data_IF_663625265671
#
_entry.id   IF_663625265671
#
_cell.length_a   1.000
_cell.length_b   1.000
_cell.length_c   1.000
_cell.angle_alpha   90.00
_cell.angle_beta   90.00
_cell.angle_gamma   90.00
#
_symmetry.space_group_name_H-M   'P 1'
#
loop_
_entity.id
_entity.type
_entity.pdbx_description
1 polymer ?
#
# COMPACT_ATOMS: atom_id res chain seq x y z
N UNK A 1 -21.42 -57.77 5.51
CA UNK A 1 -21.92 -57.33 4.60
C UNK A 1 -22.25 -55.90 4.80
N UNK A 2 -22.93 -55.54 6.24
CA UNK A 2 -23.70 -53.98 6.68
C UNK A 2 -22.34 -53.31 7.23
N UNK A 3 -21.23 -53.28 7.77
CA UNK A 3 -20.14 -53.45 8.67
C UNK A 3 -19.26 -53.15 7.66
N UNK A 4 -18.97 -53.20 7.03
CA UNK A 4 -17.75 -53.36 5.92
C UNK A 4 -18.21 -52.33 5.12
N UNK A 5 -19.31 -52.07 4.54
CA UNK A 5 -19.89 -51.03 3.70
C UNK A 5 -19.64 -49.23 4.89
N UNK A 6 -20.06 -49.30 5.93
CA UNK A 6 -20.30 -48.79 6.44
C UNK A 6 -18.63 -47.98 7.08
N UNK A 7 -17.50 -48.80 7.21
CA UNK A 7 -15.99 -48.34 7.19
C UNK A 7 -15.48 -48.23 5.89
N UNK A 8 -15.82 -48.30 4.62
CA UNK A 8 -15.83 -48.17 3.20
C UNK A 8 -16.14 -46.37 3.20
N UNK A 9 -17.37 -46.70 3.66
CA UNK A 9 -17.90 -45.08 3.47
C UNK A 9 -17.28 -43.64 4.52
N UNK A 10 -17.21 -44.41 5.39
CA UNK A 10 -16.61 -43.85 6.75
C UNK A 10 -15.15 -43.43 6.49
N UNK A 11 -14.22 -44.33 5.75
CA UNK A 11 -12.73 -43.76 4.93
C UNK A 11 -12.38 -43.13 3.90
N UNK A 12 -13.75 -43.12 2.85
CA UNK A 12 -13.89 -42.36 1.93
C UNK A 12 -14.20 -40.71 2.03
N UNK A 13 -15.36 -40.70 3.16
CA UNK A 13 -15.44 -39.55 3.71
C UNK A 13 -13.88 -38.35 4.40
N UNK A 14 -13.16 -39.56 5.04
CA UNK A 14 -12.00 -39.22 5.76
C UNK A 14 -10.96 -38.63 4.50
N UNK A 15 -11.21 -39.36 3.43
CA UNK A 15 -9.88 -39.45 2.28
C UNK A 15 -9.93 -37.92 1.50
N UNK A 16 -11.47 -37.59 1.72
CA UNK A 16 -12.43 -36.47 0.83
C UNK A 16 -12.15 -35.08 1.55
N UNK A 17 -12.08 -35.06 2.64
CA UNK A 17 -11.95 -34.23 3.50
C UNK A 17 -10.57 -34.04 3.76
N UNK A 18 -9.34 -35.28 4.27
CA UNK A 18 -7.78 -34.76 3.93
C UNK A 18 -7.59 -33.86 2.64
N UNK A 19 -8.10 -34.42 1.29
CA UNK A 19 -7.69 -33.62 0.35
C UNK A 19 -8.39 -31.99 0.23
N UNK A 20 -9.33 -32.01 0.98
CA UNK A 20 -9.92 -30.60 0.78
C UNK A 20 -9.20 -30.19 1.95
N UNK A 21 -8.42 -30.36 2.96
CA UNK A 21 -7.69 -29.58 3.85
C UNK A 21 -6.29 -29.33 3.12
N UNK A 22 -5.86 -30.58 2.28
CA UNK A 22 -4.67 -30.16 1.45
C UNK A 22 -4.91 -29.35 0.12
N UNK A 23 -6.05 -29.24 -0.39
CA UNK A 23 -6.33 -28.25 -1.17
C UNK A 23 -6.28 -26.52 -0.42
N UNK A 24 -6.93 -26.45 0.54
CA UNK A 24 -7.06 -25.15 1.28
C UNK A 24 -5.65 -24.89 1.63
N UNK A 25 -4.73 -25.68 2.26
CA UNK A 25 -3.61 -25.50 2.42
C UNK A 25 -2.53 -25.14 1.44
N UNK A 26 -2.73 -25.90 0.03
CA UNK A 26 -2.16 -25.30 -1.12
C UNK A 26 -2.56 -24.23 -1.45
N UNK A 27 -3.77 -23.99 -1.70
CA UNK A 27 -4.21 -22.67 -2.15
C UNK A 27 -3.93 -21.31 -1.43
N UNK A 28 -3.77 -21.60 0.19
CA UNK A 28 -3.43 -20.22 1.25
C UNK A 28 -2.19 -20.48 0.94
N UNK A 29 -1.01 -21.24 1.06
CA UNK A 29 0.44 -21.18 0.33
C UNK A 29 0.44 -20.70 -0.65
N UNK A 30 -0.30 -20.56 -2.07
CA UNK A 30 0.21 -19.91 -3.25
C UNK A 30 -0.38 -18.89 -3.08
N UNK A 31 -1.51 -18.54 -2.51
CA UNK A 31 -1.46 -16.87 -2.06
C UNK A 31 -0.73 -16.28 -1.27
N UNK A 32 -0.60 -16.68 -0.65
CA UNK A 32 0.52 -16.26 0.54
C UNK A 32 2.11 -16.08 -0.13
N UNK A 33 2.54 -17.08 -0.80
CA UNK A 33 3.52 -16.79 -2.12
C UNK A 33 3.41 -15.70 -2.93
N UNK A 34 2.36 -15.58 -3.43
CA UNK A 34 1.94 -14.57 -4.86
C UNK A 34 2.21 -13.22 -4.30
N UNK A 35 1.60 -12.79 -2.65
CA UNK A 35 1.49 -11.94 -2.25
C UNK A 35 2.78 -10.96 -1.41
N UNK A 36 3.64 -12.62 -0.87
CA UNK A 36 5.31 -12.19 -0.71
C UNK A 36 6.24 -11.92 -2.10
N UNK A 37 5.91 -12.34 -3.12
CA UNK A 37 6.31 -12.22 -4.71
C UNK A 37 6.11 -10.94 -4.95
N UNK A 38 5.26 -10.29 -4.71
CA UNK A 38 4.75 -8.87 -4.88
C UNK A 38 5.28 -7.47 -3.94
N UNK A 39 6.13 -8.28 -2.49
CA UNK A 39 6.30 -7.31 -1.81
C UNK A 39 8.28 -7.52 -1.64
N UNK A 40 8.56 -7.33 -2.73
CA UNK A 40 10.32 -7.21 -2.43
C UNK A 40 10.50 -6.18 -1.70
N UNK A 41 10.40 -6.04 -0.50
CA UNK A 41 10.81 -5.01 0.45
C UNK A 41 12.18 -4.19 0.24
N UNK A 42 13.03 -5.24 -0.37
CA UNK A 42 14.63 -5.02 -0.52
C UNK A 42 14.70 -3.96 -1.69
N UNK A 43 14.19 -4.32 -2.85
CA UNK A 43 13.89 -3.81 -4.23
C UNK A 43 13.06 -2.54 -3.80
N UNK A 44 12.20 -2.50 -3.31
CA UNK A 44 11.79 -1.12 -3.33
C UNK A 44 12.52 0.00 -2.38
N UNK A 45 13.79 -0.83 -1.14
CA UNK A 45 14.34 0.41 -0.52
C UNK A 45 15.14 1.20 -1.34
N UNK A 46 15.64 0.55 -2.76
CA UNK A 46 16.61 1.36 -3.42
C UNK A 46 15.81 2.43 -4.33
N UNK A 47 14.58 2.49 -4.29
CA UNK A 47 14.00 3.77 -4.67
C UNK A 47 13.84 5.00 -3.49
N UNK A 48 14.27 4.92 -2.48
CA UNK A 48 14.69 5.81 -1.72
C UNK A 48 13.66 5.83 -0.91
N UNK A 49 13.26 7.20 0.04
CA UNK A 49 12.37 7.27 0.74
C UNK A 49 10.50 7.03 -0.18
N UNK A 50 10.70 6.86 -0.97
CA UNK A 50 9.16 6.85 -1.28
C UNK A 50 8.93 5.46 -1.37
N UNK A 51 10.40 4.39 -1.72
CA UNK A 51 10.17 2.50 -1.61
C UNK A 51 9.64 2.46 0.62
N UNK A 52 10.56 3.05 0.72
CA UNK A 52 10.24 2.98 2.16
C UNK A 52 8.84 3.62 2.74
N UNK A 53 8.33 4.60 2.02
CA UNK A 53 6.84 4.82 2.33
C UNK A 53 5.80 3.76 2.04
N UNK A 54 6.43 3.44 0.69
CA UNK A 54 5.07 2.05 0.12
C UNK A 54 5.41 1.12 1.32
N UNK A 55 6.54 0.15 1.59
CA UNK A 55 6.59 -0.62 2.63
C UNK A 55 6.04 -0.68 3.84
N UNK A 56 6.23 0.42 4.20
CA UNK A 56 5.18 1.03 5.56
C UNK A 56 3.51 0.53 5.56
N UNK A 57 3.32 1.15 3.87
CA UNK A 57 1.71 1.49 3.90
C UNK A 57 1.53 -0.14 3.68
N UNK A 58 2.35 -0.83 2.99
CA UNK A 58 2.00 -2.16 2.67
C UNK A 58 2.39 -3.39 4.07
N UNK A 59 2.92 -2.77 4.75
CA UNK A 59 3.14 -3.25 6.11
C UNK A 59 1.88 -3.05 6.86
N UNK A 60 1.46 -1.82 7.17
CA UNK A 60 -0.16 -1.72 7.84
C UNK A 60 -1.04 -2.09 7.63
N UNK A 61 -1.40 -2.30 6.01
CA UNK A 61 -2.29 -2.82 5.08
C UNK A 61 -2.14 -4.99 5.13
N UNK A 62 -1.08 -5.14 5.30
CA UNK A 62 -0.75 -6.70 5.01
C UNK A 62 -1.58 -7.72 6.13
N UNK A 63 -1.52 -7.29 7.34
CA UNK A 63 -2.58 -7.52 8.62
C UNK A 63 -3.28 -7.12 9.38
N UNK A 64 -4.33 -7.34 9.28
CA UNK A 64 -5.51 -7.10 10.24
C UNK A 64 -4.92 -6.28 11.70
N UNK A 65 -3.84 -7.15 12.44
CA UNK A 65 -3.12 -7.15 13.65
C UNK A 65 -2.48 -5.48 13.31
N UNK A 66 -1.97 -4.99 12.44
CA UNK A 66 -1.08 -3.82 11.81
C UNK A 66 -1.87 -2.61 12.04
N UNK A 67 -3.37 -3.28 10.81
CA UNK A 67 -4.44 -2.23 10.77
C UNK A 67 -4.83 -1.58 11.92
N UNK A 68 -5.44 -2.65 12.84
CA UNK A 68 -6.27 -2.27 13.88
C UNK A 68 -5.27 -1.42 14.74
N UNK A 69 -3.85 -1.68 14.81
CA UNK A 69 -2.64 -1.18 15.82
C UNK A 69 -2.67 0.17 15.02
N UNK A 70 -2.56 0.62 14.18
CA UNK A 70 -2.63 1.70 13.38
C UNK A 70 -3.99 2.54 13.53
N UNK A 71 -4.59 2.16 13.14
CA UNK A 71 -6.26 2.58 13.77
C UNK A 71 -6.47 3.16 15.23
N UNK A 72 -6.04 2.46 16.10
CA UNK A 72 -5.88 2.81 17.24
C UNK A 72 -5.43 4.00 17.65
N UNK A 73 -3.68 4.22 17.00
CA UNK A 73 -3.13 5.26 17.05
C UNK A 73 -4.14 6.51 16.15
N UNK A 74 -3.79 6.45 14.60
CA UNK A 74 -4.20 7.45 13.91
C UNK A 74 -5.84 7.71 13.79
N UNK A 75 -6.51 7.09 13.87
CA UNK A 75 -8.01 7.01 13.72
C UNK A 75 -8.55 7.07 12.44
N UNK A 76 -7.61 7.42 11.12
CA UNK A 76 -7.44 7.32 9.73
C UNK A 76 -6.77 6.68 9.45
N UNK A 77 -7.37 5.86 8.14
CA UNK A 77 -6.39 4.94 7.23
C UNK A 77 -4.91 6.01 6.72
N UNK A 78 -4.51 4.80 6.84
CA UNK A 78 -2.79 6.16 5.89
C UNK A 78 -3.02 5.30 4.70
N UNK A 79 -3.87 4.58 4.13
CA UNK A 79 -3.87 4.09 2.35
C UNK A 79 -2.81 3.36 1.79
N UNK A 80 -2.95 2.92 1.00
CA UNK A 80 -1.83 2.28 0.23
C UNK A 80 -1.95 3.35 -1.35
N UNK A 81 -0.91 3.14 -1.71
CA UNK A 81 -0.25 3.40 -3.03
C UNK A 81 -0.84 2.32 -4.20
N UNK A 82 -1.24 2.76 -5.51
CA UNK A 82 -0.71 1.90 -6.80
C UNK A 82 0.35 2.29 -7.37
N UNK A 83 1.52 1.69 -7.12
CA UNK A 83 2.40 1.13 -7.71
C UNK A 83 2.73 2.10 -9.14
N UNK A 84 1.71 2.51 -9.68
CA UNK A 84 2.17 2.98 -11.30
C UNK A 84 1.47 4.20 -11.29
N UNK A 85 0.24 4.58 -10.55
CA UNK A 85 -0.17 5.92 -10.53
C UNK A 85 0.00 6.94 -9.91
N UNK A 86 0.70 7.95 -9.97
CA UNK A 86 1.04 8.78 -9.13
C UNK A 86 -0.05 9.53 -8.08
N UNK A 87 -0.96 9.93 -8.68
CA UNK A 87 -2.32 10.13 -7.66
C UNK A 87 -2.59 9.07 -6.34
N UNK A 88 -2.45 8.25 -6.68
CA UNK A 88 -2.03 7.11 -5.47
C UNK A 88 -1.25 7.66 -4.61
N UNK A 89 -0.24 7.65 -5.16
CA UNK A 89 1.19 7.97 -4.30
C UNK A 89 0.93 9.85 -3.37
N UNK A 90 0.28 10.72 -4.62
CA UNK A 90 -0.01 11.83 -3.57
C UNK A 90 -0.51 11.21 -2.83
N UNK A 91 -1.92 10.86 -2.23
CA UNK A 91 -2.97 10.60 -1.86
C UNK A 91 -2.18 9.52 -0.23
N UNK A 92 -0.95 9.06 -0.19
CA UNK A 92 -0.27 8.45 0.55
C UNK A 92 0.74 9.24 0.94
N UNK A 93 1.51 10.35 -0.15
CA UNK A 93 2.18 11.30 0.96
C UNK A 93 1.36 12.24 1.37
N UNK A 94 0.63 12.43 1.23
CA UNK A 94 -0.81 13.59 1.71
C UNK A 94 -1.31 12.97 3.41
N UNK A 95 -1.56 12.24 3.27
CA UNK A 95 -2.09 11.01 4.72
C UNK A 95 -0.45 10.92 5.31
N UNK A 96 0.86 10.45 4.42
CA UNK A 96 1.66 10.52 6.08
C UNK A 96 2.26 11.62 6.24
N UNK A 97 2.16 12.63 5.36
CA UNK A 97 2.93 14.08 6.22
C UNK A 97 1.76 15.01 6.89
N UNK A 98 0.57 14.55 6.57
CA UNK A 98 -0.71 14.34 7.93
C UNK A 98 -0.61 13.77 9.24
N UNK A 99 0.38 12.48 8.88
CA UNK A 99 -0.14 12.01 10.10
C UNK A 99 1.32 11.60 10.46
N UNK A 100 2.21 12.59 10.33
CA UNK A 100 3.39 11.74 10.74
C UNK A 100 4.13 11.72 12.06
N UNK A 101 3.16 12.61 13.46
CA UNK A 101 3.05 12.05 14.77
C UNK A 101 2.52 10.82 15.15
N UNK A 102 1.81 10.36 14.30
CA UNK A 102 1.04 9.02 14.69
C UNK A 102 2.18 7.82 13.98
N UNK A 103 2.55 7.88 12.93
CA UNK A 103 3.59 7.22 12.06
C UNK A 103 4.84 7.04 12.84
N UNK A 104 5.40 7.86 13.72
CA UNK A 104 6.53 7.99 14.44
C UNK A 104 6.09 7.05 15.69
N UNK A 105 4.86 7.16 16.48
CA UNK A 105 4.78 6.49 17.61
C UNK A 105 4.34 4.78 16.90
N UNK A 106 3.97 4.38 16.31
CA UNK A 106 3.89 3.18 15.31
C UNK A 106 5.24 2.64 14.80
N UNK A 107 6.51 3.23 14.51
CA UNK A 107 7.81 3.21 14.16
C UNK A 107 8.41 2.48 15.68
N UNK A 108 8.01 3.09 16.55
CA UNK A 108 8.58 2.90 17.96
C UNK A 108 8.09 1.31 18.06
N UNK A 109 6.52 1.25 17.93
CA UNK A 109 5.94 0.19 18.65
C UNK A 109 6.50 -1.42 17.47
N UNK A 110 6.87 -0.95 16.40
CA UNK A 110 6.73 -2.20 14.72
C UNK A 110 8.59 -1.75 14.51
N UNK A 111 9.55 -1.16 15.19
CA UNK A 111 11.12 -0.31 15.23
C UNK A 111 11.63 -2.11 14.67
N UNK A 112 11.35 -3.40 15.05
CA UNK A 112 11.98 -4.48 14.79
C UNK A 112 11.65 -4.85 13.29
N UNK A 113 10.64 -4.89 12.92
CA UNK A 113 10.17 -5.24 11.53
C UNK A 113 10.37 -4.49 10.67
N UNK A 114 10.33 -3.22 11.01
CA UNK A 114 10.27 -1.30 10.17
C UNK A 114 11.66 -1.50 9.65
N UNK A 115 12.93 -1.82 10.68
CA UNK A 115 14.43 -1.27 10.64
C UNK A 115 14.64 -0.32 9.40
N UNK A 116 14.51 -1.57 8.26
CA UNK A 116 14.97 -0.65 7.31
C UNK A 116 14.14 0.05 6.23
N UNK A 117 12.61 0.45 6.63
CA UNK A 117 12.49 1.53 5.94
C UNK A 117 11.78 2.59 7.59
N UNK A 118 12.31 2.74 8.06
CA UNK A 118 12.09 3.87 8.97
C UNK A 118 12.36 5.06 8.95
N UNK A 119 11.14 6.17 8.48
CA UNK A 119 11.59 7.57 7.92
C UNK A 119 12.65 8.03 8.67
N UNK A 120 13.84 8.42 7.96
CA UNK A 120 14.99 9.79 8.54
C UNK A 120 14.45 11.16 8.57
N UNK A 121 15.01 11.63 8.98
CA UNK A 121 14.35 13.44 8.53
C UNK A 121 15.09 13.94 7.87
N UNK A 122 15.84 13.23 6.80
CA UNK A 122 16.18 13.31 5.24
C UNK A 122 15.19 12.61 4.65
N UNK A 123 14.59 11.71 5.02
CA UNK A 123 13.35 11.08 3.94
C UNK A 123 12.25 12.03 3.99
N UNK A 124 11.69 12.20 5.53
CA UNK A 124 10.73 13.08 5.38
C UNK A 124 10.88 14.17 4.48
N UNK A 125 11.76 15.17 4.37
CA UNK A 125 11.87 16.41 3.59
C UNK A 125 11.98 15.85 2.19
N UNK A 126 12.10 14.98 1.51
CA UNK A 126 12.56 14.37 0.18
C UNK A 126 11.15 13.92 0.11
N UNK A 127 9.93 13.48 0.85
CA UNK A 127 8.59 13.22 0.77
C UNK A 127 7.66 14.33 1.18
N UNK A 128 8.28 15.64 1.79
CA UNK A 128 7.36 17.05 1.72
C UNK A 128 7.66 17.53 0.32
N UNK A 129 9.21 17.27 -0.13
CA UNK A 129 9.32 18.18 -1.68
C UNK A 129 8.71 17.19 -2.54
N UNK A 130 8.42 15.59 -2.65
CA UNK A 130 7.96 15.37 -3.77
C UNK A 130 6.00 15.55 -3.97
N UNK A 131 5.69 15.74 -2.51
CA UNK A 131 4.21 16.37 -2.42
C UNK A 131 4.08 17.50 -2.67
N UNK A 132 4.99 18.18 -2.54
CA UNK A 132 4.89 19.95 -2.75
C UNK A 132 5.08 19.62 -4.69
N UNK A 133 5.77 18.97 -5.53
CA UNK A 133 5.94 18.92 -6.39
C UNK A 133 4.84 18.23 -7.19
N UNK A 134 4.32 17.36 -6.79
CA UNK A 134 3.06 16.72 -7.04
C UNK A 134 1.78 17.61 -6.95
N UNK A 135 1.80 18.24 -6.24
CA UNK A 135 0.68 19.05 -6.09
C UNK A 135 -0.09 19.60 -6.62
N UNK A 136 0.41 20.43 -7.92
CA UNK A 136 -0.26 21.15 -8.77
C UNK A 136 -0.52 20.33 -9.66
N UNK A 137 -0.07 19.12 -10.17
CA UNK A 137 -0.42 18.20 -10.96
C UNK A 137 -1.77 16.99 -10.45
N UNK A 138 -1.96 17.82 -9.28
CA UNK A 138 -2.76 16.96 -8.24
C UNK A 138 -3.97 17.51 -8.88
N UNK A 139 -3.76 18.83 -8.13
CA UNK A 139 -4.92 20.24 -8.33
C UNK A 139 -5.42 20.04 -9.63
N UNK A 140 -4.87 20.31 -10.73
CA UNK A 140 -5.38 20.26 -12.28
C UNK A 140 -6.23 19.07 -12.59
N UNK A 141 -5.53 17.85 -12.06
CA UNK A 141 -6.34 16.61 -12.67
C UNK A 141 -7.86 16.48 -11.81
N UNK A 142 -8.25 17.12 -10.46
CA UNK A 142 -9.24 17.15 -9.81
C UNK A 142 -9.89 18.51 -10.80
N UNK A 143 -9.50 19.19 -11.21
CA UNK A 143 -10.36 20.31 -11.90
C UNK A 143 -10.36 19.80 -13.25
N UNK A 144 -10.01 19.00 -13.60
CA UNK A 144 -9.85 18.29 -15.10
C UNK A 144 -11.34 17.37 -15.13
N UNK A 145 -11.32 16.69 -13.90
CA UNK A 145 -12.46 15.50 -13.63
C UNK A 145 -13.84 16.04 -13.22
N UNK A 146 -14.04 17.32 -12.83
CA UNK A 146 -15.42 18.02 -13.16
C UNK A 146 -16.10 18.23 -14.09
N UNK A 147 -17.47 18.18 -13.97
CA UNK A 147 -18.16 18.02 -15.14
C UNK A 147 -17.89 19.22 -16.02
N UNK A 148 -17.57 20.70 -15.36
CA UNK A 148 -17.28 21.61 -16.25
C UNK A 148 -16.00 22.00 -17.04
N UNK A 149 -15.17 21.01 -17.12
CA UNK A 149 -13.96 20.78 -17.35
C UNK A 149 -13.79 21.01 -18.87
N UNK A 150 -13.35 22.13 -19.84
CA UNK A 150 -13.48 22.59 -21.08
C UNK A 150 -12.35 22.41 -21.50
N UNK A 151 -11.62 22.03 -22.66
CA UNK A 151 -10.62 21.80 -23.53
C UNK A 151 -9.59 23.08 -23.31
N UNK A 152 -10.63 24.57 -23.44
CA UNK A 152 -9.56 25.61 -22.98
C UNK A 152 -8.92 25.67 -21.79
N UNK A 153 -9.37 25.27 -21.01
CA UNK A 153 -8.69 24.85 -19.70
C UNK A 153 -7.78 23.90 -19.51
N UNK A 154 -7.96 22.74 -20.03
CA UNK A 154 -7.08 21.73 -20.23
C UNK A 154 -5.60 22.27 -20.50
N UNK A 155 -5.61 23.62 -21.87
CA UNK A 155 -4.30 23.71 -22.40
C UNK A 155 -3.51 24.67 -21.44
N UNK A 156 -4.69 25.61 -20.65
CA UNK A 156 -4.24 26.59 -19.52
C UNK A 156 -3.42 25.78 -18.79
N UNK A 157 -4.01 24.70 -17.88
CA UNK A 157 -3.33 24.07 -16.58
C UNK A 157 -2.26 23.07 -17.25
N UNK A 158 -1.96 23.10 -18.59
CA UNK A 158 -1.02 22.16 -18.99
C UNK A 158 0.15 23.34 -19.01
N UNK A 159 0.20 24.52 -19.91
CA UNK A 159 0.70 25.77 -20.08
C UNK A 159 1.56 26.18 -18.50
N UNK A 160 0.88 26.39 -16.88
CA UNK A 160 1.09 26.21 -15.39
C UNK A 160 1.83 25.32 -15.14
N UNK A 161 1.70 23.61 -15.08
CA UNK A 161 2.26 22.69 -15.15
C UNK A 161 3.41 22.98 -16.25
N UNK A 162 3.77 23.30 -16.94
CA UNK A 162 5.42 22.83 -17.60
C UNK A 162 5.55 23.89 -17.13
N UNK A 163 5.43 25.73 -16.58
CA UNK A 163 6.16 26.58 -16.20
C UNK A 163 6.65 26.05 -14.59
N UNK A 164 5.65 25.20 -14.09
CA UNK A 164 6.34 25.30 -13.03
C UNK A 164 7.41 23.70 -12.41
N UNK A 165 7.70 22.97 -13.93
CA UNK A 165 8.22 22.01 -13.70
C UNK A 165 9.54 22.49 -14.18
N UNK A 166 9.79 23.55 -15.26
CA UNK A 166 10.89 24.28 -14.96
C UNK A 166 11.22 25.05 -14.01
N UNK A 167 10.56 25.78 -13.34
CA UNK A 167 10.92 26.38 -12.06
C UNK A 167 11.51 25.37 -10.91
N UNK A 168 10.97 24.46 -11.28
CA UNK A 168 11.53 23.24 -9.72
C UNK A 168 12.76 22.35 -10.28
N UNK A 169 13.19 22.43 -11.38
CA UNK A 169 14.58 22.18 -11.88
C UNK A 169 15.54 23.26 -11.62
#
# INVERSE_FOLDING_TARGET
>A
AAIEAAQDEANDVTAANALHDQLRATTDQKSHDRRKKRHDTTGWRSIGSMGKLHNIAVFIHNSTVHNDAWDDIAGKALGLDNITRWNSWFRLLDAAISQEGPLSIFFNQHHKELEGDILTHDDWQVLKLTHEFLQPFHQATLEQQMEWASIDQVLENMDILFLQFENAK
#
